data_IF_160228822794
#
_entry.id   IF_160228822794
#
_cell.length_a   1.000
_cell.length_b   1.000
_cell.length_c   1.000
_cell.angle_alpha   90.00
_cell.angle_beta   90.00
_cell.angle_gamma   90.00
#
_symmetry.space_group_name_H-M   'P 1'
#
loop_
_entity.id
_entity.type
_entity.pdbx_description
1 polymer ?
#
# COMPACT_ATOMS: atom_id res chain seq x y z
N UNK A 1 -9.75 -28.28 10.79
CA UNK A 1 -8.29 -27.88 11.11
C UNK A 1 -8.57 -28.56 12.39
N UNK A 2 -9.09 -29.00 13.53
CA UNK A 2 -8.74 -30.43 14.71
C UNK A 2 -7.57 -31.55 14.26
N UNK A 3 -7.84 -32.25 13.28
CA UNK A 3 -7.23 -33.53 12.55
C UNK A 3 -5.67 -33.01 12.01
N UNK A 4 -5.69 -31.67 11.55
CA UNK A 4 -4.09 -30.93 11.23
C UNK A 4 -3.74 -30.65 12.73
N UNK A 5 -3.79 -30.56 13.81
CA UNK A 5 -3.51 -30.04 15.09
C UNK A 5 -2.93 -30.81 16.01
N UNK A 6 -4.00 -32.33 15.97
CA UNK A 6 -3.67 -33.20 16.66
C UNK A 6 -2.75 -33.99 16.46
N UNK A 7 -2.60 -33.91 14.85
CA UNK A 7 -1.36 -34.71 14.34
C UNK A 7 -0.26 -34.18 14.85
N UNK A 8 -0.37 -32.92 14.53
CA UNK A 8 1.22 -31.66 15.07
C UNK A 8 1.56 -31.92 16.41
N UNK A 9 0.71 -32.62 17.61
CA UNK A 9 1.45 -32.70 18.80
C UNK A 9 1.88 -34.01 18.82
N UNK A 10 1.13 -35.44 18.31
CA UNK A 10 1.25 -36.24 18.88
C UNK A 10 2.65 -36.57 17.87
N UNK A 11 3.39 -35.95 16.33
CA UNK A 11 4.53 -35.53 16.42
C UNK A 11 5.38 -34.69 17.28
N UNK A 12 5.06 -33.77 17.80
CA UNK A 12 5.90 -33.36 19.14
C UNK A 12 6.40 -34.04 20.05
N UNK A 13 5.81 -34.78 19.98
CA UNK A 13 5.50 -35.72 21.81
C UNK A 13 6.34 -36.86 21.06
N UNK A 14 6.25 -37.43 19.98
CA UNK A 14 7.19 -38.39 19.30
C UNK A 14 8.46 -38.48 19.16
N UNK A 15 8.67 -37.04 18.83
CA UNK A 15 10.29 -36.56 18.51
C UNK A 15 10.79 -36.13 20.02
N UNK A 16 9.79 -35.85 21.09
CA UNK A 16 10.71 -35.91 22.45
C UNK A 16 11.19 -34.20 22.73
N UNK A 17 10.15 -33.71 21.97
CA UNK A 17 10.67 -32.08 21.69
C UNK A 17 9.34 -31.56 23.15
N UNK A 18 8.60 -32.26 23.69
CA UNK A 18 7.26 -32.09 25.00
C UNK A 18 7.44 -33.31 25.42
N UNK A 19 7.49 -32.59 26.73
CA UNK A 19 7.29 -34.24 27.81
C UNK A 19 6.04 -34.21 27.79
N UNK A 20 5.32 -35.35 28.71
CA UNK A 20 3.87 -35.93 29.01
C UNK A 20 3.27 -35.12 29.94
N UNK A 21 3.43 -34.23 30.53
CA UNK A 21 2.37 -33.05 31.06
C UNK A 21 2.43 -32.16 30.32
N UNK A 22 2.82 -31.88 29.24
CA UNK A 22 2.72 -30.81 28.43
C UNK A 22 1.69 -31.11 27.16
N UNK A 23 2.22 -32.47 26.75
CA UNK A 23 1.20 -33.42 26.16
C UNK A 23 0.04 -32.96 26.45
N UNK A 24 -0.20 -33.32 28.11
CA UNK A 24 -1.76 -33.68 28.52
C UNK A 24 -2.44 -32.27 28.64
N UNK A 25 -1.51 -31.19 29.49
CA UNK A 25 -2.18 -30.14 28.98
C UNK A 25 -2.96 -29.42 27.45
N UNK A 26 -1.93 -29.78 26.67
CA UNK A 26 -2.08 -29.14 25.35
C UNK A 26 -3.46 -30.02 24.67
N UNK A 27 -3.63 -31.05 24.87
CA UNK A 27 -4.68 -32.19 24.73
C UNK A 27 -5.81 -31.82 25.19
N UNK A 28 -5.86 -31.51 26.65
CA UNK A 28 -7.10 -30.65 27.24
C UNK A 28 -7.09 -29.58 26.73
N UNK A 29 -6.39 -28.42 26.70
CA UNK A 29 -6.43 -27.53 26.23
C UNK A 29 -7.66 -27.23 24.47
N UNK A 30 -6.90 -28.15 23.73
CA UNK A 30 -7.78 -28.28 22.89
C UNK A 30 -9.07 -28.80 22.33
N UNK A 31 -9.27 -29.83 23.53
CA UNK A 31 -10.73 -30.29 23.77
C UNK A 31 -11.70 -29.47 23.91
N UNK A 32 -11.10 -28.37 24.69
CA UNK A 32 -12.09 -27.17 24.80
C UNK A 32 -12.60 -26.21 23.63
N UNK A 33 -11.95 -26.72 22.10
CA UNK A 33 -12.55 -26.19 21.12
C UNK A 33 -12.38 -24.53 21.05
N UNK A 34 -11.48 -23.86 21.67
CA UNK A 34 -11.63 -22.69 21.54
C UNK A 34 -10.96 -22.46 20.52
N UNK A 35 -11.48 -21.73 19.58
CA UNK A 35 -11.58 -20.96 18.02
C UNK A 35 -11.01 -19.56 18.29
N UNK A 36 -10.13 -19.10 17.89
CA UNK A 36 -9.95 -17.64 17.84
C UNK A 36 -10.81 -16.59 16.87
N UNK A 37 -11.72 -15.64 17.24
CA UNK A 37 -12.23 -14.71 16.81
C UNK A 37 -11.32 -13.44 15.89
N UNK A 38 -10.39 -13.26 16.37
CA UNK A 38 -8.92 -11.84 16.28
C UNK A 38 -9.05 -11.80 14.42
N UNK A 39 -9.38 -12.95 13.86
CA UNK A 39 -9.32 -12.23 12.27
C UNK A 39 -10.94 -12.08 11.85
N UNK A 40 -11.60 -12.68 12.27
CA UNK A 40 -13.00 -12.37 11.65
C UNK A 40 -13.55 -10.90 12.30
N UNK A 41 -13.19 -10.34 13.69
CA UNK A 41 -13.04 -9.38 14.65
C UNK A 41 -12.57 -7.92 13.79
N UNK A 42 -11.54 -8.45 13.59
CA UNK A 42 -10.24 -7.46 12.67
C UNK A 42 -10.85 -6.78 11.36
N UNK A 43 -11.51 -8.24 10.65
CA UNK A 43 -11.77 -7.62 9.39
C UNK A 43 -13.51 -7.24 9.15
N UNK A 44 -14.23 -7.54 10.50
CA UNK A 44 -15.64 -6.47 11.07
C UNK A 44 -15.50 -5.43 11.38
N UNK A 45 -14.25 -5.19 12.05
CA UNK A 45 -13.86 -3.50 12.54
C UNK A 45 -13.24 -2.67 10.62
N UNK A 46 -12.37 -3.33 10.15
CA UNK A 46 -11.99 -2.95 8.87
C UNK A 46 -13.44 -2.62 8.04
N UNK A 47 -14.49 -3.35 8.00
CA UNK A 47 -15.80 -3.19 7.03
C UNK A 47 -16.73 -2.35 7.70
N UNK A 48 -16.73 -1.98 9.30
CA UNK A 48 -17.41 -1.11 9.87
C UNK A 48 -16.80 0.30 9.64
N UNK A 49 -15.84 0.18 9.91
CA UNK A 49 -15.27 1.91 9.18
C UNK A 49 -15.69 1.88 7.80
N UNK A 50 -15.30 1.45 7.12
CA UNK A 50 -15.54 1.03 5.10
C UNK A 50 -17.34 1.39 5.17
N UNK A 51 -17.55 0.53 5.57
CA UNK A 51 -19.53 1.15 5.35
C UNK A 51 -19.41 2.44 6.28
N UNK A 52 -19.44 2.83 7.38
CA UNK A 52 -19.59 3.93 7.59
C UNK A 52 -18.92 5.40 7.25
N UNK A 53 -17.79 5.28 6.96
CA UNK A 53 -17.02 6.50 5.96
C UNK A 53 -18.29 6.75 4.79
N UNK A 54 -18.49 5.60 3.94
CA UNK A 54 -19.56 5.74 2.64
C UNK A 54 -20.36 5.85 2.54
N UNK A 55 -21.21 5.13 3.74
CA UNK A 55 -22.47 5.66 4.12
C UNK A 55 -22.73 7.19 4.53
N UNK A 56 -21.70 8.01 5.20
CA UNK A 56 -21.21 9.68 5.16
C UNK A 56 -21.36 10.32 3.78
N UNK A 57 -20.68 9.86 3.40
CA UNK A 57 -20.36 9.87 1.81
C UNK A 57 -21.67 9.89 0.72
N UNK A 58 -21.98 8.53 0.72
CA UNK A 58 -23.53 8.49 0.38
C UNK A 58 -24.45 9.93 1.26
N UNK A 59 -24.84 9.81 2.07
CA UNK A 59 -25.29 11.20 3.01
C UNK A 59 -24.83 12.32 2.20
N UNK A 60 -23.99 12.92 2.22
CA UNK A 60 -23.43 14.00 1.72
C UNK A 60 -23.76 14.15 0.41
N UNK A 61 -23.56 13.01 -0.82
CA UNK A 61 -23.94 13.13 -1.70
C UNK A 61 -25.43 13.53 -2.40
N UNK A 62 -26.20 12.84 -1.55
CA UNK A 62 -27.67 12.81 -1.70
C UNK A 62 -28.63 14.60 -1.02
N UNK A 63 -27.69 14.83 -0.18
CA UNK A 63 -27.98 16.35 0.53
C UNK A 63 -26.99 17.04 0.10
N UNK A 64 -26.79 16.89 -1.35
CA UNK A 64 -25.97 18.36 -1.85
C UNK A 64 -26.46 19.48 -2.36
N UNK A 65 -27.59 18.61 -2.39
CA UNK A 65 -28.33 20.62 -3.23
C UNK A 65 -29.59 20.38 -2.34
N UNK A 66 -29.64 20.47 -0.50
CA UNK A 66 -30.24 20.73 -0.10
C UNK A 66 -29.86 21.62 1.08
N UNK A 67 -30.74 22.57 1.96
CA UNK A 67 -30.31 23.39 2.83
C UNK A 67 -29.41 22.69 4.41
N UNK A 68 -29.18 21.51 4.37
CA UNK A 68 -29.14 21.08 5.30
C UNK A 68 -27.38 21.12 5.73
N UNK A 69 -26.38 21.28 4.11
CA UNK A 69 -24.74 20.99 4.99
C UNK A 69 -24.07 22.27 6.14
N UNK A 70 -24.70 22.94 6.82
CA UNK A 70 -23.91 23.17 7.96
C UNK A 70 -24.23 22.19 9.10
N UNK A 71 -25.65 21.48 8.96
CA UNK A 71 -26.09 20.44 9.87
C UNK A 71 -24.85 19.29 9.56
N UNK A 72 -24.85 18.59 8.50
CA UNK A 72 -24.02 17.49 8.34
C UNK A 72 -22.59 18.10 8.41
N UNK A 73 -22.22 19.13 7.97
CA UNK A 73 -20.99 19.79 8.39
C UNK A 73 -20.42 19.43 9.74
N UNK A 74 -21.33 20.16 10.67
CA UNK A 74 -21.21 20.06 12.44
C UNK A 74 -21.39 19.00 12.77
N UNK A 75 -22.17 18.21 12.12
CA UNK A 75 -22.12 16.46 12.81
C UNK A 75 -21.06 15.65 12.44
N UNK A 76 -20.11 15.96 11.28
CA UNK A 76 -18.93 15.15 10.75
C UNK A 76 -17.80 15.69 11.66
N UNK A 77 -17.66 17.20 11.86
CA UNK A 77 -16.61 18.04 13.26
C UNK A 77 -16.83 17.26 14.22
N UNK A 78 -18.32 17.26 15.06
CA UNK A 78 -18.30 16.45 16.16
C UNK A 78 -17.82 15.40 16.40
N UNK A 79 -18.42 14.67 15.68
CA UNK A 79 -18.13 12.93 15.57
C UNK A 79 -16.71 12.67 15.34
N UNK A 80 -15.74 13.50 14.32
CA UNK A 80 -14.41 13.35 14.23
C UNK A 80 -13.79 13.71 15.48
N UNK A 81 -13.79 14.38 15.95
CA UNK A 81 -13.34 15.53 17.00
C UNK A 81 -13.78 14.34 18.23
N UNK A 82 -14.62 13.88 18.32
CA UNK A 82 -15.02 12.77 19.60
C UNK A 82 -14.11 11.34 19.30
N UNK A 83 -13.91 11.20 17.66
CA UNK A 83 -13.18 10.20 17.30
C UNK A 83 -11.30 10.29 18.01
N UNK A 84 -11.07 11.43 17.81
CA UNK A 84 -9.52 12.33 17.87
C UNK A 84 -9.25 12.44 19.70
N UNK A 85 -10.53 12.96 20.34
CA UNK A 85 -10.59 13.02 21.93
C UNK A 85 -10.00 11.47 22.39
N UNK A 86 -11.21 10.49 22.01
CA UNK A 86 -10.66 9.06 22.46
C UNK A 86 -9.45 8.20 22.31
N UNK A 87 -8.98 8.69 20.80
CA UNK A 87 -8.05 8.18 20.58
C UNK A 87 -6.61 9.05 21.03
N UNK A 88 -6.58 10.19 21.69
CA UNK A 88 -5.54 10.67 22.22
C UNK A 88 -5.88 10.76 23.79
N UNK A 89 -6.78 10.33 24.43
CA UNK A 89 -6.82 9.87 25.86
C UNK A 89 -6.14 8.87 25.99
N UNK A 90 -6.28 7.65 24.93
CA UNK A 90 -6.10 6.22 25.29
C UNK A 90 -4.10 6.16 24.55
N UNK A 91 -3.89 6.50 23.44
CA UNK A 91 -2.56 6.77 23.39
C UNK A 91 -1.32 6.51 24.40
N UNK A 92 -0.27 6.00 24.33
CA UNK A 92 1.20 5.84 24.69
C UNK A 92 1.32 6.96 24.06
N UNK A 93 1.36 8.29 23.39
CA UNK A 93 2.12 8.82 22.74
C UNK A 93 3.10 8.58 21.62
N UNK A 94 3.86 9.84 21.14
CA UNK A 94 4.80 9.36 20.09
C UNK A 94 6.12 8.58 21.00
N UNK A 95 6.02 7.65 19.89
CA UNK A 95 7.36 7.03 20.10
C UNK A 95 7.86 6.69 18.69
N UNK A 96 9.78 6.52 18.73
CA UNK A 96 10.07 6.34 17.68
C UNK A 96 9.78 4.73 17.09
N UNK A 97 10.08 3.98 17.97
CA UNK A 97 9.85 2.42 18.03
C UNK A 97 8.18 1.86 18.10
N UNK A 98 8.26 0.48 17.13
CA UNK A 98 6.55 0.00 16.71
C UNK A 98 6.28 0.46 17.88
N UNK A 99 4.93 0.95 18.47
CA UNK A 99 3.94 0.91 19.31
C UNK A 99 2.58 0.49 19.20
N UNK A 100 2.02 -0.39 19.99
CA UNK A 100 0.39 -0.73 19.45
C UNK A 100 -0.55 0.22 20.92
N UNK A 101 -1.81 0.07 20.49
CA UNK A 101 -2.54 0.16 21.57
C UNK A 101 -3.18 -1.07 22.02
N UNK A 102 -3.13 -0.68 23.48
CA UNK A 102 -3.59 -2.08 24.56
C UNK A 102 -5.18 -2.53 24.09
N UNK A 103 -5.70 -1.54 23.28
CA UNK A 103 -7.32 -1.99 22.94
C UNK A 103 -6.88 -1.51 21.07
N UNK A 104 -7.22 -2.72 20.38
CA UNK A 104 -7.08 -2.79 18.82
C UNK A 104 -8.18 -1.58 18.29
N UNK A 105 -9.09 -1.13 18.77
CA UNK A 105 -10.29 -0.39 18.69
C UNK A 105 -10.06 1.05 18.10
N UNK A 106 -8.63 0.94 18.92
CA UNK A 106 -8.49 2.42 19.04
C UNK A 106 -7.93 2.95 17.72
N UNK A 107 -6.99 1.63 17.05
CA UNK A 107 -6.66 2.17 15.65
C UNK A 107 -7.40 2.12 14.42
N UNK A 108 -8.77 1.43 14.55
CA UNK A 108 -9.96 1.68 13.81
C UNK A 108 -10.66 3.00 13.93
N UNK A 109 -10.79 3.38 15.22
CA UNK A 109 -11.39 4.80 15.94
C UNK A 109 -10.33 6.53 15.38
N UNK A 110 -9.09 5.98 15.28
CA UNK A 110 -8.17 7.23 14.78
C UNK A 110 -8.18 6.83 13.19
N UNK A 111 -7.84 5.84 12.35
CA UNK A 111 -8.57 5.77 11.05
C UNK A 111 -9.30 6.21 10.25
N UNK A 112 -10.91 5.84 11.56
CA UNK A 112 -12.16 7.20 11.29
C UNK A 112 -11.87 8.25 11.58
N UNK A 113 -11.10 8.54 12.58
CA UNK A 113 -11.36 9.92 12.43
C UNK A 113 -10.29 10.79 11.37
N UNK A 114 -8.93 10.53 10.75
CA UNK A 114 -8.38 10.60 9.57
C UNK A 114 -9.32 10.75 8.13
N UNK A 115 -10.23 9.70 8.02
CA UNK A 115 -11.17 9.28 6.74
C UNK A 115 -12.35 10.48 6.76
N UNK A 116 -12.55 10.67 8.20
CA UNK A 116 -13.80 11.99 8.45
C UNK A 116 -13.01 13.38 8.20
N UNK A 117 -11.74 13.54 8.25
CA UNK A 117 -11.21 14.83 8.21
C UNK A 117 -11.09 15.26 7.08
N UNK A 118 -10.45 14.06 6.01
CA UNK A 118 -10.39 14.15 4.44
C UNK A 118 -12.48 14.04 4.13
N UNK A 119 -12.96 14.04 4.38
CA UNK A 119 -14.27 13.96 4.24
C UNK A 119 -15.09 15.65 4.29
N UNK A 120 -14.66 15.62 5.84
CA UNK A 120 -14.43 17.11 6.02
C UNK A 120 -14.41 18.07 5.10
N UNK A 121 -12.44 18.43 4.89
CA UNK A 121 -12.47 19.17 4.04
C UNK A 121 -12.74 19.40 2.89
N UNK A 122 -12.79 17.94 2.50
CA UNK A 122 -13.45 17.44 0.65
C UNK A 122 -14.60 18.29 0.55
N UNK A 123 -15.59 18.10 1.42
CA UNK A 123 -16.74 18.56 1.55
C UNK A 123 -17.05 20.23 1.64
N UNK A 124 -16.14 20.48 3.06
CA UNK A 124 -16.14 21.88 3.18
C UNK A 124 -15.55 22.80 2.03
N UNK A 125 -15.06 22.28 1.11
CA UNK A 125 -13.97 23.15 0.21
C UNK A 125 -14.99 23.14 -1.35
N UNK A 126 -16.07 22.20 -1.28
CA UNK A 126 -16.62 21.70 -2.25
C UNK A 126 -18.01 22.25 -2.16
N UNK A 127 -18.61 22.90 -1.08
CA UNK A 127 -19.38 23.15 -0.48
C UNK A 127 -19.28 24.81 -0.86
N UNK A 128 -18.18 25.36 -0.32
CA UNK A 128 -18.07 26.65 0.59
C UNK A 128 -16.61 27.42 -0.41
N UNK A 129 -16.13 26.96 -0.89
CA UNK A 129 -14.46 27.06 -1.62
C UNK A 129 -13.91 27.33 -0.43
N UNK A 130 -13.59 26.83 0.70
CA UNK A 130 -13.58 28.09 2.14
C UNK A 130 -11.93 28.04 2.22
N UNK A 131 -10.98 27.59 0.89
CA UNK A 131 -9.69 27.94 -0.05
C UNK A 131 -9.13 28.57 -1.01
N UNK A 132 -10.55 29.44 -1.89
CA UNK A 132 -10.73 29.52 -2.88
C UNK A 132 -10.52 28.61 -3.95
N UNK A 133 -9.77 29.55 -5.05
CA UNK A 133 -9.55 28.42 -6.49
C UNK A 133 -8.05 27.64 -5.97
N UNK A 134 -7.58 27.48 -4.98
CA UNK A 134 -6.32 26.26 -4.34
C UNK A 134 -7.32 25.06 -3.91
N UNK A 135 -7.53 24.49 -4.80
CA UNK A 135 -8.29 22.97 -4.85
C UNK A 135 -7.64 22.25 -3.77
N UNK A 136 -5.85 21.91 -4.47
CA UNK A 136 -4.46 21.39 -3.58
C UNK A 136 -4.62 21.45 -2.34
N UNK A 137 -4.77 23.05 -1.43
CA UNK A 137 -5.51 22.50 0.01
C UNK A 137 -6.16 21.86 0.41
N UNK A 138 -7.23 21.13 -0.35
CA UNK A 138 -8.44 20.42 0.05
C UNK A 138 -8.06 19.09 0.15
N UNK A 139 -6.88 19.19 -0.53
CA UNK A 139 -6.28 17.64 -0.31
C UNK A 139 -4.56 17.69 0.70
N UNK A 140 -4.25 18.53 0.52
CA UNK A 140 -2.60 19.27 1.28
C UNK A 140 -3.06 18.35 2.86
N UNK A 141 -3.98 19.84 3.61
CA UNK A 141 -4.35 19.75 4.70
C UNK A 141 -4.82 18.39 5.60
N UNK A 142 -5.99 17.55 4.74
CA UNK A 142 -6.14 16.37 5.47
C UNK A 142 -4.90 15.09 5.46
N UNK A 143 -4.00 15.45 3.72
CA UNK A 143 -2.93 14.68 4.44
C UNK A 143 -2.03 15.10 5.29
N UNK A 144 -1.47 16.19 5.76
CA UNK A 144 -0.82 16.70 6.89
C UNK A 144 -1.01 15.67 7.58
N UNK A 145 -2.32 16.43 8.45
CA UNK A 145 -3.49 15.41 9.84
C UNK A 145 -2.84 13.71 9.23
N UNK A 146 -2.84 13.27 8.51
CA UNK A 146 -2.92 11.99 8.12
C UNK A 146 -1.40 11.38 8.66
N UNK A 147 -0.67 12.26 8.33
CA UNK A 147 0.69 12.13 8.40
C UNK A 147 1.33 12.42 9.42
N UNK A 148 0.41 13.04 10.27
CA UNK A 148 0.95 13.58 11.60
C UNK A 148 0.21 12.49 12.62
N UNK A 149 -0.63 11.94 12.54
CA UNK A 149 -1.48 10.94 13.01
C UNK A 149 -0.90 9.18 12.79
N UNK A 150 -0.27 9.70 11.69
CA UNK A 150 0.74 8.13 11.04
C UNK A 150 1.71 7.90 12.36
N UNK A 151 1.99 9.37 12.43
CA UNK A 151 3.91 9.09 13.62
C UNK A 151 3.39 8.78 14.54
N UNK A 152 2.57 10.04 15.23
CA UNK A 152 2.49 9.90 16.48
C UNK A 152 1.40 8.66 16.98
N UNK A 153 0.48 8.16 16.11
CA UNK A 153 -0.24 6.75 16.52
C UNK A 153 0.26 5.88 16.05
N UNK A 154 1.51 5.64 15.24
CA UNK A 154 2.13 4.53 14.45
C UNK A 154 0.96 3.62 13.92
N UNK A 155 0.23 3.77 12.88
CA UNK A 155 -0.78 3.28 12.25
C UNK A 155 -0.27 3.26 10.82
N UNK A 156 0.14 1.91 10.15
CA UNK A 156 0.63 1.98 8.90
C UNK A 156 -0.63 2.01 7.67
N UNK A 157 -2.27 1.86 7.69
CA UNK A 157 -3.30 2.41 7.21
C UNK A 157 -3.12 3.60 7.13
N UNK A 158 -3.43 4.54 8.23
CA UNK A 158 -3.10 6.04 8.07
C UNK A 158 -1.87 7.01 7.14
N UNK A 159 -0.76 6.01 7.39
CA UNK A 159 0.32 6.32 6.66
C UNK A 159 -0.20 6.38 4.84
N UNK A 160 -0.51 5.18 4.66
CA UNK A 160 -1.00 4.85 3.31
C UNK A 160 -2.16 5.71 2.98
N UNK A 161 -2.65 5.97 3.22
CA UNK A 161 -3.86 7.01 3.18
C UNK A 161 -3.05 8.33 2.62
N UNK A 162 -2.13 8.86 3.81
CA UNK A 162 -1.57 10.10 3.70
C UNK A 162 -0.73 10.06 2.62
N UNK A 163 0.26 9.14 2.28
CA UNK A 163 1.19 8.68 0.73
C UNK A 163 0.14 8.97 -0.51
N UNK A 164 -1.13 8.36 -0.35
CA UNK A 164 -1.95 8.69 -1.31
C UNK A 164 -2.56 9.84 -1.57
N UNK A 165 -2.74 10.57 -0.26
CA UNK A 165 -2.83 12.20 -0.37
C UNK A 165 -1.91 13.16 -1.19
N UNK A 166 -0.36 12.93 -0.47
CA UNK A 166 0.45 13.13 -1.10
C UNK A 166 0.33 13.33 -2.67
N UNK A 167 0.26 11.77 -3.62
CA UNK A 167 0.01 11.82 -4.74
C UNK A 167 -1.12 12.30 -5.55
N UNK A 168 -2.41 12.31 -4.75
CA UNK A 168 -3.23 13.51 -5.35
C UNK A 168 -2.70 14.88 -5.41
N UNK A 169 -2.05 15.03 -4.53
CA UNK A 169 -2.50 16.65 -4.39
C UNK A 169 -0.83 17.35 -5.27
N UNK A 170 -0.25 16.54 -5.78
CA UNK A 170 0.78 16.36 -7.07
C UNK A 170 0.02 15.99 -8.24
N UNK A 171 -1.32 16.26 -8.40
CA UNK A 171 -2.18 15.62 -9.45
C UNK A 171 -2.16 14.39 -9.67
N UNK A 172 -1.57 13.32 -9.33
CA UNK A 172 -1.77 12.03 -9.59
C UNK A 172 -3.02 11.31 -9.03
N UNK A 173 -4.04 12.08 -9.55
CA UNK A 173 -5.85 11.73 -9.28
C UNK A 173 -6.41 10.91 -10.20
N UNK A 174 -6.76 9.14 -10.68
CA UNK A 174 -7.57 8.94 -11.18
C UNK A 174 -8.54 8.69 -10.96
N UNK A 175 -9.65 8.74 -11.67
CA UNK A 175 -11.24 8.33 -11.57
C UNK A 175 -11.63 7.13 -11.80
N UNK A 176 -12.26 6.08 -11.14
CA UNK A 176 -12.80 5.38 -11.80
C UNK A 176 -13.53 5.05 -13.18
N UNK A 177 -14.35 6.39 -13.36
CA UNK A 177 -14.70 6.81 -14.83
C UNK A 177 -13.57 6.73 -15.80
N UNK A 178 -12.90 7.46 -15.30
CA UNK A 178 -11.45 7.60 -16.60
C UNK A 178 -10.48 6.71 -17.04
N UNK A 179 -11.01 5.44 -16.31
CA UNK A 179 -10.35 4.03 -16.39
C UNK A 179 -11.65 3.55 -17.46
N UNK A 180 -12.58 3.88 -16.98
CA UNK A 180 -13.35 2.86 -17.87
C UNK A 180 -13.86 3.77 -19.74
N UNK A 181 -13.43 4.94 -19.45
CA UNK A 181 -13.62 5.71 -20.76
C UNK A 181 -12.51 5.76 -20.91
N UNK A 182 -11.24 5.20 -21.19
CA UNK A 182 -9.91 4.98 -21.62
C UNK A 182 -9.21 6.39 -21.97
N UNK A 183 -9.70 7.11 -21.10
CA UNK A 183 -9.01 8.49 -21.46
C UNK A 183 -7.65 8.86 -20.36
N UNK A 184 -6.44 7.81 -20.14
CA UNK A 184 -5.26 7.79 -20.05
C UNK A 184 -4.20 8.89 -20.19
N UNK A 185 -3.97 9.10 -19.13
CA UNK A 185 -3.01 10.00 -18.80
C UNK A 185 -1.69 10.84 -20.10
N UNK A 186 -2.36 11.57 -20.64
CA UNK A 186 -1.79 12.53 -22.13
C UNK A 186 -0.87 13.16 -21.42
N UNK A 187 -0.60 13.62 -20.22
CA UNK A 187 0.23 14.85 -19.53
C UNK A 187 2.02 13.90 -19.06
N UNK A 188 3.19 14.38 -19.77
CA UNK A 188 4.40 14.31 -19.58
C UNK A 188 4.58 14.68 -18.02
N UNK A 189 4.30 15.81 -17.71
CA UNK A 189 4.52 16.75 -17.00
C UNK A 189 4.31 16.05 -15.38
N UNK A 190 3.11 15.33 -15.13
CA UNK A 190 2.20 14.42 -14.56
C UNK A 190 3.33 12.93 -13.53
N UNK A 191 4.37 12.37 -14.96
CA UNK A 191 5.13 11.28 -14.83
C UNK A 191 6.17 11.93 -13.91
N UNK A 192 7.17 13.36 -13.92
CA UNK A 192 8.06 14.06 -13.54
C UNK A 192 7.43 13.94 -12.12
N UNK A 193 6.73 14.36 -12.00
CA UNK A 193 6.39 14.50 -10.32
C UNK A 193 6.20 13.21 -9.89
N UNK A 194 5.48 12.13 -10.41
CA UNK A 194 5.37 10.91 -9.87
C UNK A 194 6.63 10.02 -9.07
N UNK A 195 7.36 10.75 -10.57
CA UNK A 195 9.32 10.37 -9.92
C UNK A 195 9.56 11.07 -9.10
N UNK A 196 9.48 12.25 -9.07
CA UNK A 196 9.80 13.45 -7.99
C UNK A 196 9.83 12.93 -5.97
N UNK A 197 7.95 12.16 -6.27
CA UNK A 197 7.56 12.18 -4.72
C UNK A 197 8.26 10.64 -4.67
N UNK A 198 8.19 9.98 -5.55
CA UNK A 198 8.92 8.45 -5.37
C UNK A 198 10.47 8.21 -4.68
N UNK A 199 11.40 9.28 -4.96
CA UNK A 199 12.32 9.77 -5.24
C UNK A 199 12.17 9.99 -3.63
N UNK A 200 11.80 11.51 -3.31
CA UNK A 200 11.62 11.35 -1.93
C UNK A 200 10.88 10.30 -0.93
N UNK A 201 10.16 9.62 -1.22
CA UNK A 201 9.43 8.19 -0.17
C UNK A 201 11.15 7.46 0.02
N UNK A 202 11.63 7.27 -1.43
CA UNK A 202 13.30 6.66 -1.15
C UNK A 202 13.85 7.47 -0.13
N UNK A 203 14.53 8.40 0.18
CA UNK A 203 15.39 9.55 0.76
C UNK A 203 14.54 9.45 2.08
N UNK A 204 13.47 9.69 2.05
CA UNK A 204 12.81 9.35 3.59
C UNK A 204 12.63 8.53 4.35
N UNK A 205 12.81 7.18 3.28
CA UNK A 205 12.60 5.70 4.07
C UNK A 205 14.45 5.46 4.45
N UNK A 206 15.44 5.90 3.75
CA UNK A 206 16.61 5.97 4.02
C UNK A 206 17.05 7.02 4.80
N UNK A 207 16.61 7.72 5.09
CA UNK A 207 16.68 9.00 6.19
C UNK A 207 15.89 8.48 7.82
N UNK A 208 14.94 8.11 7.69
CA UNK A 208 13.92 7.31 8.49
C UNK A 208 14.53 6.37 9.41
N UNK A 209 15.43 5.00 8.03
CA UNK A 209 15.89 4.26 8.85
C UNK A 209 17.22 4.39 9.53
N UNK A 210 18.15 5.33 9.15
CA UNK A 210 19.33 6.09 10.17
C UNK A 210 19.38 6.68 11.16
N UNK A 211 17.97 6.88 11.28
CA UNK A 211 17.63 8.07 12.93
C UNK A 211 16.44 6.53 13.92
N UNK A 212 16.84 5.98 12.96
CA UNK A 212 15.49 4.59 13.94
C UNK A 212 14.47 5.72 14.22
N UNK A 213 13.91 6.61 13.19
CA UNK A 213 12.68 6.61 12.96
C UNK A 213 11.69 6.00 12.30
N UNK A 214 10.74 4.78 13.21
CA UNK A 214 9.75 3.75 12.42
C UNK A 214 9.70 3.33 11.66
N UNK A 215 10.84 2.38 11.56
CA UNK A 215 11.96 1.72 10.68
C UNK A 215 10.72 0.40 10.04
N UNK A 216 9.57 -0.05 10.45
CA UNK A 216 8.93 -0.87 10.09
C UNK A 216 7.44 0.13 9.06
N UNK A 217 7.80 1.67 8.42
CA UNK A 217 7.15 2.16 7.79
C UNK A 217 7.91 1.63 6.45
N UNK A 218 9.26 1.61 6.62
CA UNK A 218 10.00 1.36 5.29
C UNK A 218 9.47 0.58 4.15
N UNK A 219 8.74 -0.55 4.48
CA UNK A 219 7.78 -1.21 3.38
C UNK A 219 7.09 -0.50 2.95
N UNK A 220 6.17 0.66 3.29
CA UNK A 220 5.13 1.43 2.52
C UNK A 220 6.00 2.51 1.85
N UNK A 221 7.21 3.15 2.58
CA UNK A 221 7.46 4.07 1.47
C UNK A 221 8.18 3.55 0.33
N UNK A 222 8.65 2.34 0.39
CA UNK A 222 9.68 1.76 -0.69
C UNK A 222 8.55 1.15 -1.41
N UNK A 223 7.52 0.52 -1.60
CA UNK A 223 6.19 0.22 -2.02
C UNK A 223 5.41 1.53 -3.14
N UNK A 224 5.26 2.26 -2.33
CA UNK A 224 4.84 3.63 -2.96
C UNK A 224 5.62 4.19 -4.22
N UNK A 225 7.13 4.02 -3.43
CA UNK A 225 7.79 4.72 -4.68
C UNK A 225 8.20 3.86 -5.64
N UNK A 226 8.30 2.35 -5.51
CA UNK A 226 8.45 1.55 -6.55
C UNK A 226 7.26 1.51 -7.37
N UNK A 227 5.93 1.91 -6.90
CA UNK A 227 4.96 2.00 -7.95
C UNK A 227 4.81 2.99 -8.56
N UNK A 228 5.00 4.53 -8.17
CA UNK A 228 5.20 5.91 -8.80
C UNK A 228 6.22 5.92 -9.54
N UNK A 229 7.54 5.38 -9.41
CA UNK A 229 8.36 5.46 -9.88
C UNK A 229 8.17 4.38 -11.48
N UNK A 230 7.94 3.31 -11.33
CA UNK A 230 8.16 2.34 -12.34
C UNK A 230 6.79 2.55 -13.42
N UNK A 231 5.34 2.90 -12.80
CA UNK A 231 4.70 3.10 -14.03
C UNK A 231 4.61 4.62 -14.31
N UNK A 232 5.59 5.80 -13.78
CA UNK A 232 5.51 6.70 -14.95
C UNK A 232 6.70 6.67 -15.72
N UNK A 233 7.66 5.69 -15.42
CA UNK A 233 8.64 5.00 -16.62
C UNK A 233 8.23 4.31 -17.89
N UNK A 234 7.54 3.13 -17.07
CA UNK A 234 6.42 2.50 -17.98
C UNK A 234 5.94 3.33 -19.15
N UNK A 235 5.05 4.29 -18.34
CA UNK A 235 4.33 5.39 -19.49
C UNK A 235 5.06 6.20 -20.29
N UNK A 236 6.37 6.49 -20.17
CA UNK A 236 7.04 7.42 -20.54
C UNK A 236 8.24 6.53 -21.96
N UNK A 237 8.01 5.09 -21.55
CA UNK A 237 8.70 4.33 -23.06
C UNK A 237 7.98 4.70 -23.98
N UNK A 238 6.71 5.21 -24.22
CA UNK A 238 6.07 5.00 -25.30
C UNK A 238 6.87 6.12 -26.41
N UNK A 239 6.57 7.63 -25.45
CA UNK A 239 6.99 8.36 -25.82
C UNK A 239 8.36 9.04 -26.48
N UNK A 240 8.34 9.89 -27.71
CA UNK A 240 9.81 10.22 -28.20
C UNK A 240 11.18 9.91 -27.37
N UNK A 241 11.14 10.73 -26.10
CA UNK A 241 12.66 10.53 -25.19
C UNK A 241 12.41 9.55 -24.61
N UNK A 242 12.27 8.48 -24.46
CA UNK A 242 12.05 6.95 -24.15
C UNK A 242 13.26 6.85 -23.19
N UNK A 243 14.40 6.90 -23.81
CA UNK A 243 15.63 5.71 -23.63
C UNK A 243 15.95 6.78 -22.20
N UNK A 244 15.46 7.88 -21.94
CA UNK A 244 16.00 8.43 -20.29
C UNK A 244 15.31 7.99 -19.10
N UNK A 245 14.07 7.21 -19.79
CA UNK A 245 13.29 6.84 -18.63
C UNK A 245 13.80 5.00 -18.62
N UNK A 246 14.18 4.27 -19.90
CA UNK A 246 14.53 3.47 -19.95
C UNK A 246 15.78 2.99 -18.77
N UNK A 247 16.69 3.84 -19.02
CA UNK A 247 18.13 4.01 -17.95
C UNK A 247 17.75 3.73 -16.96
N UNK A 248 16.72 5.07 -16.37
CA UNK A 248 15.66 5.10 -15.09
C UNK A 248 15.07 4.06 -14.33
N UNK A 249 14.52 3.43 -15.64
CA UNK A 249 13.77 2.05 -15.07
C UNK A 249 14.38 1.05 -14.25
N UNK A 250 16.02 0.90 -15.47
CA UNK A 250 16.48 0.07 -15.16
C UNK A 250 17.67 0.19 -14.12
N UNK A 251 18.07 1.40 -13.74
CA UNK A 251 18.33 1.81 -12.51
C UNK A 251 17.66 1.60 -10.86
N UNK A 252 15.85 2.35 -11.40
CA UNK A 252 15.29 1.76 -10.33
C UNK A 252 14.73 0.68 -9.70
N UNK A 253 15.07 -0.65 -11.34
CA UNK A 253 14.87 -1.76 -10.71
C UNK A 253 15.37 -2.25 -10.33
N UNK A 254 17.07 -2.07 -10.39
CA UNK A 254 18.05 -2.42 -10.28
C UNK A 254 18.28 -2.35 -7.88
N UNK A 255 17.98 -0.93 -7.83
CA UNK A 255 18.03 -0.71 -6.43
C UNK A 255 16.77 -1.02 -5.99
N UNK A 256 15.49 -1.78 -6.43
CA UNK A 256 14.36 -2.23 -5.70
C UNK A 256 15.00 -3.58 -5.48
N UNK A 257 15.27 -4.32 -6.48
CA UNK A 257 15.71 -5.80 -6.22
C UNK A 257 17.01 -5.49 -5.08
N UNK A 258 17.62 -4.68 -4.83
CA UNK A 258 18.37 -5.02 -3.53
C UNK A 258 18.09 -4.79 -2.40
N UNK A 259 17.01 -3.98 -2.42
CA UNK A 259 16.09 -3.05 -0.95
C UNK A 259 15.35 -4.58 -0.64
N UNK A 260 14.41 -5.37 -1.48
CA UNK A 260 13.59 -6.41 -1.46
C UNK A 260 14.21 -7.27 -0.40
N UNK A 261 15.68 -7.81 -1.18
CA UNK A 261 16.47 -8.71 -0.23
C UNK A 261 16.82 -8.09 1.21
N UNK A 262 17.34 -6.75 1.16
CA UNK A 262 17.52 -5.85 2.72
C UNK A 262 16.25 -5.92 3.64
N UNK A 263 15.36 -5.46 2.42
CA UNK A 263 13.58 -5.08 3.61
C UNK A 263 13.24 -6.89 3.87
N UNK A 264 13.91 -7.94 3.20
CA UNK A 264 12.81 -9.33 3.04
C UNK A 264 11.79 -9.26 2.35
N UNK A 265 11.54 -8.45 1.67
CA UNK A 265 10.00 -8.56 1.37
C UNK A 265 9.73 -8.84 -0.10
N UNK A 266 9.09 -10.02 0.03
CA UNK A 266 8.40 -11.03 -0.84
C UNK A 266 7.78 -9.87 -1.95
N UNK A 267 6.65 -8.65 -1.65
CA UNK A 267 5.72 -8.30 -2.30
C UNK A 267 6.93 -7.30 -3.03
N UNK A 268 7.92 -6.16 -2.47
CA UNK A 268 8.90 -5.28 -3.14
C UNK A 268 9.50 -6.06 -4.10
N UNK A 269 10.28 -7.60 -3.78
CA UNK A 269 10.61 -8.05 -4.96
C UNK A 269 9.18 -8.51 -6.45
N UNK A 270 8.82 -9.15 -6.11
CA UNK A 270 7.38 -9.70 -7.42
C UNK A 270 7.33 -8.20 -7.86
N UNK A 271 6.68 -7.31 -6.99
CA UNK A 271 6.48 -5.77 -8.39
C UNK A 271 7.72 -5.29 -8.75
N UNK A 272 8.72 -5.24 -8.47
CA UNK A 272 10.18 -4.90 -9.15
C UNK A 272 10.36 -6.21 -10.24
N UNK A 273 10.21 -7.14 -10.31
CA UNK A 273 10.54 -8.03 -11.11
C UNK A 273 9.26 -7.99 -12.76
N UNK A 274 8.19 -8.00 -11.95
CA UNK A 274 7.18 -7.67 -12.60
C UNK A 274 7.21 -6.45 -13.81
N UNK A 275 7.74 -4.83 -12.88
CA UNK A 275 7.80 -4.15 -13.60
C UNK A 275 9.46 -3.74 -14.48
N UNK A 276 10.83 -4.54 -14.27
CA UNK A 276 11.54 -4.67 -15.01
C UNK A 276 11.01 -6.01 -16.30
N UNK A 277 10.60 -6.94 -15.88
CA UNK A 277 10.04 -7.75 -16.94
C UNK A 277 8.97 -6.97 -18.44
N UNK A 278 7.61 -6.08 -17.93
CA UNK A 278 7.49 -4.94 -18.60
C UNK A 278 8.21 -4.26 -19.71
N UNK A 279 8.96 -3.36 -18.62
CA UNK A 279 9.89 -2.66 -19.34
C UNK A 279 10.86 -3.33 -20.16
N UNK A 280 11.17 -4.28 -20.00
CA UNK A 280 12.42 -5.19 -21.25
C UNK A 280 11.76 -5.66 -22.12
N UNK A 281 10.51 -5.78 -22.61
CA UNK A 281 9.69 -6.47 -23.23
C UNK A 281 9.30 -4.84 -24.09
N UNK A 282 8.91 -3.52 -23.33
CA UNK A 282 8.58 -2.42 -24.33
C UNK A 282 10.38 -2.16 -24.99
N UNK A 283 11.01 -2.45 -24.31
CA UNK A 283 12.51 -1.55 -24.56
C UNK A 283 13.06 -2.12 -25.76
N UNK A 284 12.70 -3.92 -25.76
CA UNK A 284 13.15 -4.58 -27.08
C UNK A 284 12.30 -4.36 -28.08
N UNK A 285 10.71 -3.80 -27.89
CA UNK A 285 10.29 -3.60 -29.43
C UNK A 285 10.40 -2.48 -29.74
N UNK A 286 11.06 -1.32 -29.01
CA UNK A 286 11.62 0.08 -29.12
C UNK A 286 13.37 -0.29 -30.58
N UNK A 287 14.20 -1.32 -29.51
CA UNK A 287 15.55 -1.68 -30.28
C UNK A 287 14.58 -2.17 -31.77
N UNK A 288 13.66 -3.10 -31.84
CA UNK A 288 13.07 -3.67 -33.48
C UNK A 288 12.90 -2.51 -34.48
N UNK A 289 12.28 -1.67 -33.84
CA UNK A 289 11.52 -0.28 -34.20
C UNK A 289 12.79 0.58 -34.81
N UNK A 290 13.65 0.44 -33.92
CA UNK A 290 14.91 1.38 -34.34
C UNK A 290 16.10 0.38 -35.50
N UNK A 291 15.95 -0.74 -35.23
CA UNK A 291 16.90 -1.30 -36.27
C UNK A 291 16.11 -1.20 -37.84
N UNK A 292 14.69 -1.11 -37.94
CA UNK A 292 14.10 -0.91 -39.01
C UNK A 292 13.62 -2.84 -39.05
N UNK A 293 13.80 -3.76 -38.37
CA UNK A 293 13.98 -4.98 -38.72
C UNK A 293 12.37 -5.59 -37.97
N UNK A 294 11.49 -4.76 -38.47
CA UNK A 294 9.92 -4.97 -38.29
C UNK A 294 9.34 -6.37 -38.69
N UNK A 295 9.91 -6.84 -39.93
CA UNK A 295 9.49 -8.16 -40.72
C UNK A 295 10.47 -9.38 -39.57
N UNK A 296 10.69 -8.98 -38.20
CA UNK A 296 11.37 -10.00 -37.55
C UNK A 296 9.93 -10.27 -36.45
N UNK A 297 9.29 -9.40 -36.16
CA UNK A 297 8.12 -9.63 -35.41
C UNK A 297 7.28 -10.45 -35.55
N UNK A 298 6.88 -10.97 -36.83
CA UNK A 298 5.95 -11.71 -37.48
C UNK A 298 6.44 -13.04 -36.65
N UNK A 299 7.87 -14.20 -37.20
CA UNK A 299 8.02 -14.74 -36.27
C UNK A 299 8.08 -15.00 -34.92
N UNK A 300 8.41 -13.60 -34.21
CA UNK A 300 8.47 -13.58 -33.10
C UNK A 300 7.04 -13.63 -32.08
N UNK A 301 6.11 -13.01 -32.84
CA UNK A 301 4.58 -13.66 -32.53
C UNK A 301 4.49 -14.95 -32.34
N UNK A 302 4.65 -15.58 -33.21
CA UNK A 302 4.59 -17.47 -33.45
C UNK A 302 5.71 -17.74 -32.13
N UNK A 303 6.29 -17.66 -31.47
CA UNK A 303 7.26 -17.61 -30.40
C UNK A 303 6.60 -17.35 -29.27
N UNK A 304 5.54 -15.98 -29.34
CA UNK A 304 5.41 -15.12 -28.07
C UNK A 304 4.91 -16.54 -26.97
N UNK A 305 4.09 -17.41 -27.45
CA UNK A 305 3.31 -18.35 -26.05
C UNK A 305 4.47 -18.84 -25.64
N UNK A 306 5.65 -19.31 -25.74
CA UNK A 306 6.75 -20.21 -25.43
C UNK A 306 7.53 -19.39 -24.41
N UNK A 307 7.79 -17.98 -24.97
CA UNK A 307 8.19 -17.03 -24.35
C UNK A 307 7.73 -16.52 -23.16
N UNK A 308 6.40 -16.87 -23.13
CA UNK A 308 5.25 -16.15 -21.94
C UNK A 308 5.74 -17.24 -21.01
N UNK A 309 5.26 -19.08 -21.35
CA UNK A 309 5.85 -20.04 -20.68
C UNK A 309 7.01 -20.06 -19.98
N UNK A 310 8.03 -19.97 -21.07
CA UNK A 310 9.36 -19.80 -20.14
C UNK A 310 9.43 -18.56 -18.96
N UNK A 311 8.87 -17.58 -19.37
CA UNK A 311 8.77 -16.08 -18.70
C UNK A 311 8.28 -16.70 -17.23
N UNK A 312 6.96 -17.14 -16.90
CA UNK A 312 5.87 -17.63 -15.93
C UNK A 312 6.90 -18.57 -14.98
N UNK A 313 7.40 -19.72 -16.07
CA UNK A 313 8.35 -20.28 -15.15
C UNK A 313 9.23 -19.83 -14.57
N UNK A 314 9.64 -19.31 -15.03
CA UNK A 314 11.52 -18.36 -14.59
C UNK A 314 10.55 -17.52 -13.78
N UNK A 315 9.89 -16.58 -13.04
CA UNK A 315 9.29 -15.74 -12.71
C UNK A 315 9.03 -16.72 -11.16
N UNK A 316 8.31 -17.99 -11.63
CA UNK A 316 7.77 -19.15 -10.21
C UNK A 316 9.15 -19.68 -9.64
N UNK A 317 10.42 -19.80 -10.59
CA UNK A 317 11.56 -20.33 -9.37
C UNK A 317 12.04 -19.00 -9.42
N UNK A 318 11.95 -17.96 -9.26
CA UNK A 318 12.81 -16.71 -9.00
C UNK A 318 12.18 -16.51 -7.42
N UNK A 319 10.90 -16.51 -7.28
CA UNK A 319 10.53 -16.27 -6.12
C UNK A 319 10.29 -17.64 -5.39
N UNK A 320 10.44 -18.30 -5.85
CA UNK A 320 10.77 -19.73 -4.91
C UNK A 320 12.39 -19.67 -4.17
N UNK A 321 13.27 -19.23 -5.02
CA UNK A 321 14.56 -18.73 -4.41
C UNK A 321 14.26 -17.62 -3.89
N UNK A 322 14.12 -16.78 -3.95
CA UNK A 322 13.84 -15.30 -3.02
C UNK A 322 12.80 -15.79 -1.54
N UNK A 323 12.10 -16.76 -1.57
CA UNK A 323 11.14 -17.05 -0.57
C UNK A 323 12.49 -17.96 0.37
N UNK A 324 13.11 -19.06 -0.21
CA UNK A 324 13.82 -19.79 0.49
C UNK A 324 14.93 -19.27 1.21
N UNK A 325 15.63 -18.14 0.39
CA UNK A 325 16.56 -17.19 0.97
C UNK A 325 15.59 -16.38 2.48
N UNK A 326 14.83 -15.91 2.35
CA UNK A 326 13.73 -15.30 3.54
C UNK A 326 13.42 -15.96 4.58
N UNK A 327 13.27 -17.17 4.41
CA UNK A 327 12.44 -18.22 5.36
C UNK A 327 13.77 -19.13 5.73
N UNK A 328 15.39 -19.27 5.36
CA UNK A 328 15.87 -19.98 5.83
C UNK A 328 16.59 -19.37 7.27
N UNK A 329 16.49 -18.02 7.05
CA UNK A 329 16.81 -16.80 8.31
C UNK A 329 15.92 -16.59 9.37
N UNK A 330 14.77 -16.71 9.43
CA UNK A 330 13.39 -16.49 10.72
C UNK A 330 13.44 -17.71 11.74
N UNK A 331 14.70 -18.67 12.25
CA UNK A 331 14.85 -19.25 13.11
C UNK A 331 16.18 -18.37 13.79
N UNK A 332 15.50 -17.67 14.30
CA UNK A 332 16.35 -17.07 15.90
C UNK A 332 15.38 -15.74 16.24
#
# INVERSE_FOLDING_TARGET
MGKFEENATNRLFEKNLIPEEQFKEITVHRDLNIFSLHSELKFSLYLSVLLFTSGIGILIYENIDTSGHIAILSLLLIVTAICFYFSFKNTIGFKKQETNFENPLFDYLILTAVLLSCIFIGYLQFQYTAFGTHYGLATLIPTAIGLFCAYYFDNKSILSIAITGLAAYIGLSVSPQSLLNNSFYETTTLSYSAIGLGVILVLWSIYSNKIALKTHFTLIYLTFALHLISFSCINNLFNPYWGIFGFLLLASSYYFYKSSYEVKSVSLFVFTIIYAYVGINIFIFKLIDIANISDFLIPLLYLAPFYFIGSIILFIRLIKKFNKNSNDDTIR
#
